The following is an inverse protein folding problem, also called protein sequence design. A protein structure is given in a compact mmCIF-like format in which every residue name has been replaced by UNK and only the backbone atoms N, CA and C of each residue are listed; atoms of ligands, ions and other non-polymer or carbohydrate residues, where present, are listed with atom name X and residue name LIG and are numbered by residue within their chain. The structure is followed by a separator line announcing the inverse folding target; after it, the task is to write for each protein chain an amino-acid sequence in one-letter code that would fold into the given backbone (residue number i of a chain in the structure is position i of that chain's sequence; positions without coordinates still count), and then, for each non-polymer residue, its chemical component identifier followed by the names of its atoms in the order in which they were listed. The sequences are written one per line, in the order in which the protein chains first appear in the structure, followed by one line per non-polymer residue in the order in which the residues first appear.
data_IF_626549806582
#
_entry.id   IF_626549806582
#
_cell.length_a   1.000
_cell.length_b   1.000
_cell.length_c   1.000
_cell.angle_alpha   90.00
_cell.angle_beta   90.00
_cell.angle_gamma   90.00
#
_symmetry.space_group_name_H-M   'P 1'
#
loop_
_entity.id
_entity.type
_entity.pdbx_description
1 polymer ?
#
# COMPACT_ATOMS: atom_id res chain seq x y z
N UNK A 1 -24.15 3.06 8.63
CA UNK A 1 -23.29 2.81 7.67
C UNK A 1 -23.08 1.00 7.30
N UNK A 2 -22.47 0.71 8.62
CA UNK A 2 -22.00 -0.38 8.78
C UNK A 2 -23.19 -1.55 7.86
N UNK A 3 -24.47 -1.27 8.47
CA UNK A 3 -25.50 -2.13 7.71
C UNK A 3 -26.19 -2.45 6.40
N UNK A 4 -25.44 -0.79 5.97
CA UNK A 4 -25.63 -0.29 4.45
C UNK A 4 -24.86 -1.37 3.90
N UNK A 5 -23.56 -1.61 4.52
CA UNK A 5 -22.39 -2.61 3.69
C UNK A 5 -22.78 -4.23 4.27
N UNK A 6 -23.30 -4.25 4.92
CA UNK A 6 -23.86 -5.61 5.59
C UNK A 6 -24.71 -6.15 4.24
N UNK A 7 -25.83 -5.31 4.20
CA UNK A 7 -27.05 -5.49 2.88
C UNK A 7 -26.36 -6.01 1.87
N UNK A 8 -25.60 -4.55 1.57
CA UNK A 8 -24.64 -4.83 -0.11
C UNK A 8 -23.78 -5.94 -0.12
N UNK A 9 -22.97 -6.45 0.91
CA UNK A 9 -22.67 -7.76 0.92
C UNK A 9 -23.86 -9.10 0.32
N UNK A 10 -24.66 -9.24 1.28
CA UNK A 10 -25.46 -10.32 1.00
C UNK A 10 -26.11 -10.54 -0.22
N UNK A 11 -26.71 -8.74 -0.84
CA UNK A 11 -26.84 -8.96 -2.36
C UNK A 11 -25.58 -9.61 -3.01
N UNK A 12 -24.71 -9.00 -3.17
CA UNK A 12 -23.76 -9.31 -3.88
C UNK A 12 -23.23 -10.59 -3.63
N UNK A 13 -23.13 -11.26 -2.89
CA UNK A 13 -22.57 -12.79 -2.54
C UNK A 13 -23.64 -13.62 -3.48
N UNK A 14 -24.83 -13.39 -3.58
CA UNK A 14 -25.88 -14.02 -4.11
C UNK A 14 -25.71 -13.86 -5.72
N UNK A 15 -25.75 -12.50 -6.04
CA UNK A 15 -26.16 -12.39 -7.46
C UNK A 15 -24.79 -12.75 -8.17
N UNK A 16 -23.72 -13.21 -7.04
CA UNK A 16 -22.20 -13.80 -8.53
C UNK A 16 -22.33 -14.44 -9.29
N UNK A 17 -22.87 -15.95 -9.33
CA UNK A 17 -23.19 -16.30 -10.16
C UNK A 17 -24.02 -16.16 -11.57
N UNK A 18 -25.04 -15.10 -11.03
CA UNK A 18 -26.06 -14.99 -11.94
C UNK A 18 -25.39 -14.09 -13.35
N UNK A 19 -24.14 -13.66 -13.04
CA UNK A 19 -23.36 -12.92 -14.15
C UNK A 19 -22.13 -12.74 -14.21
N UNK A 20 -21.60 -12.67 -15.95
CA UNK A 20 -19.88 -12.74 -15.84
C UNK A 20 -19.17 -11.84 -14.69
N UNK A 21 -18.00 -12.26 -14.19
CA UNK A 21 -17.30 -11.79 -13.10
C UNK A 21 -17.09 -10.16 -13.61
N UNK A 22 -16.68 -10.47 -14.71
CA UNK A 22 -16.14 -8.26 -14.60
C UNK A 22 -16.91 -7.70 -14.30
N UNK A 23 -18.73 -7.74 -15.20
CA UNK A 23 -19.76 -7.27 -15.06
C UNK A 23 -20.10 -7.10 -13.53
N UNK A 24 -20.22 -8.30 -12.95
CA UNK A 24 -20.27 -8.21 -11.22
C UNK A 24 -19.32 -7.17 -10.40
N UNK A 25 -17.94 -7.34 -10.66
CA UNK A 25 -17.05 -6.85 -10.21
C UNK A 25 -17.50 -5.04 -10.25
N UNK A 26 -18.11 -4.72 -11.83
CA UNK A 26 -18.36 -3.06 -12.41
C UNK A 26 -19.48 -2.66 -11.40
N UNK A 27 -20.24 -3.57 -11.09
CA UNK A 27 -21.65 -3.23 -10.67
C UNK A 27 -21.56 -2.75 -8.85
N UNK A 28 -20.47 -3.60 -8.57
CA UNK A 28 -20.62 -4.02 -7.00
C UNK A 28 -19.46 -2.65 -6.51
N UNK A 29 -19.48 -2.07 -5.17
CA UNK A 29 -18.31 -1.47 -4.75
C UNK A 29 -17.23 -1.80 -4.47
N UNK A 30 -16.00 -1.34 -4.46
CA UNK A 30 -14.78 -1.61 -4.43
C UNK A 30 -14.54 -2.41 -3.03
N UNK A 31 -15.06 -2.06 -2.16
CA UNK A 31 -14.86 -3.04 -0.48
C UNK A 31 -15.92 -4.40 -0.92
N UNK A 32 -16.72 -4.50 -1.46
CA UNK A 32 -18.16 -5.45 -1.63
C UNK A 32 -17.19 -6.23 -2.91
N UNK A 33 -17.02 -5.77 -3.62
CA UNK A 33 -16.18 -6.60 -5.19
C UNK A 33 -15.44 -7.38 -4.74
N UNK A 34 -14.16 -6.89 -3.88
CA UNK A 34 -12.98 -7.08 -3.10
C UNK A 34 -13.07 -8.49 -1.89
N UNK A 35 -13.83 -7.89 -1.25
CA UNK A 35 -14.28 -9.21 -0.20
C UNK A 35 -15.39 -10.03 -0.73
N UNK A 36 -15.97 -10.07 -1.50
CA UNK A 36 -16.89 -10.90 -2.52
C UNK A 36 -16.01 -11.73 -3.45
N UNK A 37 -15.46 -11.38 -3.75
CA UNK A 37 -14.28 -12.42 -4.58
C UNK A 37 -13.57 -12.80 -3.72
N UNK A 38 -13.12 -12.49 -2.47
CA UNK A 38 -12.39 -13.54 -1.71
C UNK A 38 -13.39 -14.78 -1.08
N UNK A 39 -14.76 -14.06 -0.99
CA UNK A 39 -15.48 -15.25 -0.18
C UNK A 39 -15.80 -16.48 -1.15
N UNK A 40 -15.69 -16.02 -2.56
CA UNK A 40 -16.32 -16.90 -3.61
C UNK A 40 -14.95 -18.04 -3.96
N UNK A 41 -13.71 -17.26 -3.49
CA UNK A 41 -12.43 -17.75 -3.84
C UNK A 41 -12.73 -19.06 -3.31
N UNK A 42 -12.71 -18.80 -1.52
CA UNK A 42 -12.66 -19.20 -0.46
C UNK A 42 -13.85 -20.83 -0.81
N UNK A 43 -15.24 -20.58 -1.11
CA UNK A 43 -16.37 -21.35 -1.66
C UNK A 43 -15.62 -22.39 -2.56
N UNK A 44 -15.09 -22.00 -3.59
CA UNK A 44 -14.77 -22.74 -4.93
C UNK A 44 -13.47 -23.93 -4.92
N UNK A 45 -12.48 -23.08 -3.76
CA UNK A 45 -11.25 -24.01 -3.28
C UNK A 45 -12.12 -25.14 -2.34
N UNK A 46 -12.78 -25.01 -1.50
CA UNK A 46 -13.57 -26.10 -0.90
C UNK A 46 -14.51 -26.85 -1.47
N UNK A 47 -15.12 -26.41 -2.55
CA UNK A 47 -15.61 -27.43 -3.56
C UNK A 47 -14.37 -27.85 -4.39
N UNK A 48 -13.47 -27.72 -4.57
CA UNK A 48 -12.48 -28.22 -5.41
C UNK A 48 -11.94 -29.63 -4.47
N UNK A 49 -11.82 -29.35 -3.26
CA UNK A 49 -11.16 -30.12 -2.22
C UNK A 49 -12.48 -31.28 -2.02
N UNK A 50 -13.46 -31.13 -2.14
CA UNK A 50 -14.53 -31.95 -2.38
C UNK A 50 -14.86 -32.86 -3.71
N UNK A 51 -14.52 -32.00 -4.64
CA UNK A 51 -14.35 -32.86 -5.60
C UNK A 51 -13.17 -34.30 -5.67
N UNK A 52 -12.13 -33.37 -4.79
CA UNK A 52 -10.71 -34.30 -5.13
C UNK A 52 -11.37 -35.26 -4.14
N UNK A 53 -12.21 -35.26 -3.21
CA UNK A 53 -12.73 -36.53 -2.12
C UNK A 53 -13.53 -37.38 -3.24
N UNK A 54 -14.29 -37.06 -3.78
CA UNK A 54 -15.20 -37.54 -4.50
C UNK A 54 -14.38 -38.26 -6.03
N UNK A 55 -13.39 -38.27 -5.75
CA UNK A 55 -12.39 -38.91 -6.81
C UNK A 55 -12.11 -38.17 -8.17
N UNK A 56 -12.55 -36.53 -8.36
CA UNK A 56 -11.98 -36.41 -9.27
C UNK A 56 -10.80 -35.20 -9.25
N UNK A 57 -9.63 -36.52 -9.72
CA UNK A 57 -7.99 -35.51 -9.12
C UNK A 57 -7.52 -34.40 -10.01
N UNK A 58 -7.95 -34.06 -11.22
CA UNK A 58 -7.86 -32.85 -11.83
C UNK A 58 -8.30 -31.83 -10.51
N UNK A 59 -9.54 -31.53 -10.04
CA UNK A 59 -10.20 -30.38 -9.42
C UNK A 59 -9.65 -29.46 -9.43
N UNK A 60 -8.64 -29.54 -8.26
CA UNK A 60 -7.85 -27.96 -8.07
C UNK A 60 -7.19 -27.52 -9.38
N UNK A 61 -6.40 -28.44 -10.25
CA UNK A 61 -5.95 -28.00 -11.78
C UNK A 61 -6.94 -27.20 -12.47
N UNK A 62 -7.67 -27.38 -12.77
CA UNK A 62 -9.07 -27.07 -13.58
C UNK A 62 -9.38 -25.98 -13.10
N UNK A 63 -9.23 -25.94 -11.95
CA UNK A 63 -9.92 -24.90 -11.06
C UNK A 63 -8.71 -23.39 -10.50
N UNK A 64 -7.42 -23.64 -11.00
CA UNK A 64 -6.42 -22.95 -11.51
C UNK A 64 -6.57 -22.47 -12.63
N UNK A 65 -6.71 -23.32 -13.57
CA UNK A 65 -6.97 -22.73 -15.44
C UNK A 65 -7.91 -21.70 -15.03
N UNK A 66 -9.12 -22.04 -14.36
CA UNK A 66 -9.93 -20.86 -14.53
C UNK A 66 -9.83 -19.95 -13.78
N UNK A 67 -8.74 -19.62 -12.94
CA UNK A 67 -8.46 -19.09 -12.19
C UNK A 67 -7.43 -17.51 -13.21
N UNK A 68 -6.59 -18.70 -13.62
CA UNK A 68 -5.39 -18.03 -14.71
C UNK A 68 -6.33 -17.00 -15.59
N UNK A 69 -7.74 -17.55 -16.51
CA UNK A 69 -8.38 -17.16 -17.32
C UNK A 69 -9.25 -15.52 -16.70
N UNK A 70 -9.28 -16.28 -15.52
CA UNK A 70 -10.17 -14.71 -15.03
C UNK A 70 -9.15 -13.51 -14.61
N UNK A 71 -8.02 -13.98 -13.89
CA UNK A 71 -6.63 -12.75 -14.23
C UNK A 71 -6.69 -12.66 -15.64
N UNK A 72 -6.82 -13.12 -16.16
CA UNK A 72 -6.27 -12.16 -17.71
C UNK A 72 -7.33 -11.56 -18.08
N UNK A 73 -8.55 -12.19 -18.25
CA UNK A 73 -9.68 -11.18 -18.51
C UNK A 73 -9.51 -9.70 -17.65
N UNK A 74 -9.28 -9.79 -16.54
CA UNK A 74 -9.20 -8.54 -15.67
C UNK A 74 -7.49 -7.73 -16.23
N UNK A 75 -6.53 -8.57 -16.81
CA UNK A 75 -5.74 -7.84 -16.91
C UNK A 75 -6.34 -6.83 -18.49
N UNK A 76 -6.77 -7.88 -19.17
CA UNK A 76 -7.26 -7.02 -20.58
C UNK A 76 -8.11 -5.55 -20.24
N UNK A 77 -9.06 -5.92 -19.16
CA UNK A 77 -9.85 -4.40 -18.67
C UNK A 77 -9.13 -3.79 -17.96
N UNK A 78 -7.82 -3.53 -17.55
CA UNK A 78 -6.62 -2.54 -17.03
C UNK A 78 -6.20 -2.18 -18.13
N UNK A 79 -5.51 -2.71 -19.29
CA UNK A 79 -5.41 -2.04 -20.92
C UNK A 79 -6.65 -1.11 -21.32
N UNK A 80 -7.40 -1.89 -20.94
CA UNK A 80 -8.13 -0.90 -21.51
C UNK A 80 -8.92 0.51 -20.96
N UNK A 81 -9.59 1.37 -21.32
CA UNK A 81 -10.67 3.18 -20.62
C UNK A 81 -11.22 2.14 -19.39
N UNK A 82 -10.58 2.87 -18.20
CA UNK A 82 -11.22 2.77 -17.19
C UNK A 82 -10.98 4.19 -16.51
N UNK A 83 -11.90 4.13 -15.80
CA UNK A 83 -12.03 5.75 -15.25
C UNK A 83 -10.69 5.61 -13.68
N UNK A 84 -10.36 6.42 -12.93
CA UNK A 84 -9.19 6.28 -11.99
C UNK A 84 -9.59 5.26 -10.86
N UNK A 85 -11.19 5.38 -10.26
CA UNK A 85 -11.27 4.50 -9.60
C UNK A 85 -11.32 3.08 -9.60
N UNK A 86 -12.55 2.86 -10.69
CA UNK A 86 -12.29 1.46 -11.62
C UNK A 86 -11.15 0.96 -11.83
N UNK A 87 -10.35 1.47 -12.07
CA UNK A 87 -9.17 1.45 -12.73
C UNK A 87 -8.16 0.99 -11.39
N UNK A 88 -8.20 1.51 -10.28
CA UNK A 88 -7.76 0.73 -8.84
C UNK A 88 -8.51 -0.06 -8.23
N UNK A 89 -9.77 -0.43 -8.60
CA UNK A 89 -10.38 -1.45 -7.71
C UNK A 89 -10.11 -2.56 -8.66
N UNK A 90 -10.05 -2.89 -9.78
CA UNK A 90 -9.69 -3.88 -10.62
C UNK A 90 -7.93 -4.22 -10.61
N UNK A 91 -7.34 -3.17 -10.15
CA UNK A 91 -5.63 -3.48 -9.68
C UNK A 91 -5.72 -3.98 -8.21
N UNK A 92 -6.69 -3.84 -7.71
CA UNK A 92 -6.61 -4.21 -6.39
C UNK A 92 -7.06 -5.47 -5.63
N UNK A 93 -8.31 -5.88 -6.66
CA UNK A 93 -8.78 -7.22 -6.78
C UNK A 93 -7.38 -8.27 -7.87
N UNK A 94 -6.60 -7.48 -8.95
CA UNK A 94 -5.57 -8.57 -9.37
C UNK A 94 -4.62 -8.87 -8.43
N UNK A 95 -4.60 -7.82 -7.82
CA UNK A 95 -3.05 -8.47 -6.86
C UNK A 95 -3.87 -8.91 -5.28
N UNK A 96 -5.23 -9.16 -4.95
CA UNK A 96 -5.39 -10.35 -4.15
C UNK A 96 -5.63 -11.80 -5.27
N UNK A 97 -6.33 -11.51 -6.24
CA UNK A 97 -6.60 -12.93 -7.46
C UNK A 97 -4.55 -13.15 -7.80
N UNK A 98 -4.03 -12.49 -7.18
CA UNK A 98 -2.44 -13.02 -8.06
C UNK A 98 -2.04 -14.35 -6.73
N UNK A 99 -2.43 -13.47 -5.54
CA UNK A 99 -2.05 -14.56 -4.67
C UNK A 99 -2.86 -15.87 -4.37
N UNK A 100 -4.24 -15.14 -4.60
CA UNK A 100 -5.16 -16.46 -4.59
C UNK A 100 -4.82 -17.57 -5.84
N UNK A 101 -4.54 -17.34 -7.25
CA UNK A 101 -3.84 -18.28 -7.61
C UNK A 101 -2.64 -19.26 -7.67
N UNK A 102 -1.63 -18.04 -6.82
CA UNK A 102 -0.49 -18.78 -6.21
C UNK A 102 -0.44 -19.77 -5.39
N UNK A 103 -1.55 -19.40 -4.53
CA UNK A 103 -1.77 -20.66 -3.12
C UNK A 103 -2.31 -21.65 -3.78
N UNK A 104 -3.51 -21.46 -4.69
CA UNK A 104 -3.90 -23.01 -5.33
C UNK A 104 -2.95 -23.19 -5.98
N UNK A 105 -1.77 -22.71 -6.87
CA UNK A 105 -0.51 -23.71 -7.23
C UNK A 105 0.16 -24.43 -6.77
N UNK A 106 0.68 -23.49 -5.27
CA UNK A 106 1.39 -24.48 -4.32
C UNK A 106 0.72 -25.27 -3.28
N UNK A 107 -0.68 -25.51 -3.40
CA UNK A 107 -1.81 -26.72 -3.04
C UNK A 107 -1.64 -27.63 -3.91
N UNK A 108 -1.63 -27.37 -5.28
CA UNK A 108 -1.13 -28.54 -6.25
C UNK A 108 0.15 -28.84 -6.13
N UNK A 109 0.88 -28.29 -5.87
CA UNK A 109 2.54 -28.53 -6.06
C UNK A 109 3.01 -29.70 -5.01
N UNK A 110 2.43 -29.23 -3.69
CA UNK A 110 2.50 -29.88 -2.61
C UNK A 110 1.84 -31.37 -2.24
N UNK A 111 0.62 -31.40 -3.14
CA UNK A 111 -0.32 -32.76 -3.49
C UNK A 111 -1.11 -32.26 -1.87
N UNK A 112 -1.87 -31.40 -2.06
CA UNK A 112 -3.09 -31.22 -0.48
C UNK A 112 -4.22 -31.75 -1.31
N UNK A 113 -4.72 -32.87 -0.50
CA UNK A 113 -5.71 -33.20 -0.60
C UNK A 113 -6.84 -32.89 -0.03
N UNK A 114 -6.40 -32.11 1.15
CA UNK A 114 -7.93 -32.22 1.95
C UNK A 114 -8.21 -30.71 2.54
N UNK A 115 -8.99 -30.13 2.65
CA UNK A 115 -9.54 -28.88 2.92
C UNK A 115 -9.15 -28.12 4.69
N UNK A 116 -8.32 -29.63 5.59
CA UNK A 116 -7.71 -29.78 6.90
C UNK A 116 -6.58 -29.54 6.77
N UNK A 117 -5.72 -29.31 5.24
CA UNK A 117 -4.52 -29.78 5.45
C UNK A 117 -3.78 -28.29 6.04
N UNK A 118 -2.80 -27.95 6.94
CA UNK A 118 -2.37 -26.60 7.61
C UNK A 118 -2.44 -25.48 6.33
N UNK A 119 -1.73 -25.80 5.43
CA UNK A 119 -1.20 -24.75 4.16
C UNK A 119 -2.48 -23.68 3.75
N UNK A 120 -3.64 -24.83 3.38
CA UNK A 120 -5.23 -24.31 3.25
C UNK A 120 -5.65 -23.32 4.92
N UNK A 121 -5.35 -24.06 5.92
CA UNK A 121 -5.73 -23.75 6.85
C UNK A 121 -5.28 -22.20 7.36
N UNK A 122 -3.74 -21.66 6.78
CA UNK A 122 -3.26 -21.06 7.21
C UNK A 122 -3.51 -19.97 6.53
N UNK A 123 -4.31 -19.60 5.45
CA UNK A 123 -4.46 -18.53 4.67
C UNK A 123 -5.35 -17.81 5.47
N UNK A 124 -5.70 -16.98 5.35
CA UNK A 124 -6.92 -15.53 5.37
C UNK A 124 -8.42 -15.63 4.61
N UNK A 125 -9.27 -17.03 4.82
CA UNK A 125 -10.27 -16.97 4.07
C UNK A 125 -11.46 -16.21 4.74
N UNK A 126 -12.44 -15.90 3.62
CA UNK A 126 -13.55 -15.13 3.78
C UNK A 126 -14.59 -16.40 3.25
N UNK A 127 -15.56 -16.10 4.54
CA UNK A 127 -17.11 -17.13 3.91
C UNK A 127 -18.22 -15.93 4.62
N UNK A 128 -19.34 -16.01 3.65
CA UNK A 128 -20.94 -15.93 4.34
C UNK A 128 -20.95 -16.67 4.92
N UNK A 129 -21.86 -16.91 5.79
CA UNK A 129 -22.97 -17.65 6.55
C UNK A 129 -24.06 -17.11 6.25
N UNK A 130 -24.54 -18.18 5.41
CA UNK A 130 -26.03 -17.81 5.21
C UNK A 130 -27.40 -17.93 6.14
N UNK A 131 -26.83 -18.16 7.55
CA UNK A 131 -27.75 -18.22 8.67
C UNK A 131 -27.75 -17.10 9.79
N UNK A 132 -26.67 -16.89 9.87
CA UNK A 132 -26.64 -15.16 10.48
C UNK A 132 -26.44 -14.22 9.45
N UNK A 133 -26.49 -14.54 8.35
CA UNK A 133 -26.68 -13.34 7.45
C UNK A 133 -25.33 -12.75 7.31
N UNK A 134 -24.18 -12.93 8.30
CA UNK A 134 -22.36 -12.31 8.54
C UNK A 134 -21.83 -13.07 7.72
N UNK A 135 -20.27 -12.45 7.35
CA UNK A 135 -19.31 -11.70 6.87
C UNK A 135 -18.46 -12.88 7.64
N UNK A 136 -17.45 -13.80 7.65
CA UNK A 136 -16.25 -14.11 8.73
C UNK A 136 -14.82 -14.67 7.96
N UNK A 137 -14.06 -14.35 8.62
CA UNK A 137 -12.64 -14.69 8.66
C UNK A 137 -12.06 -15.42 9.49
N UNK A 138 -11.61 -16.45 8.76
CA UNK A 138 -11.25 -17.75 9.18
C UNK A 138 -9.86 -18.01 8.95
N UNK A 139 -8.41 -18.04 10.12
CA UNK A 139 -7.69 -18.39 9.26
C UNK A 139 -7.17 -19.14 10.78
N UNK A 140 -6.39 -20.32 10.48
CA UNK A 140 -5.96 -21.12 11.16
C UNK A 140 -7.75 -21.97 11.96
N UNK A 141 -7.42 -21.42 13.33
CA UNK A 141 -8.52 -21.51 14.39
C UNK A 141 -8.99 -20.80 15.07
N UNK A 142 -8.68 -19.07 14.54
CA UNK A 142 -9.36 -18.05 14.96
C UNK A 142 -10.78 -17.94 13.75
N UNK A 143 -11.74 -17.56 14.31
CA UNK A 143 -12.76 -16.68 13.36
C UNK A 143 -12.98 -15.63 14.32
N UNK A 144 -13.52 -14.50 12.78
CA UNK A 144 -13.72 -13.03 13.32
C UNK A 144 -14.66 -12.58 12.27
N UNK A 145 -15.77 -11.82 13.06
CA UNK A 145 -16.53 -11.67 12.28
C UNK A 145 -15.53 -10.49 11.34
N UNK A 146 -16.85 -9.74 10.33
CA UNK A 146 -16.34 -8.22 9.59
C UNK A 146 -16.89 -7.73 9.45
N UNK A 147 -16.24 -6.43 9.89
CA UNK A 147 -16.76 -5.50 10.45
C UNK A 147 -17.21 -4.75 10.28
N UNK A 148 -17.58 -4.09 8.86
CA UNK A 148 -18.73 -3.46 7.96
C UNK A 148 -17.95 -1.96 8.00
N UNK A 149 -17.06 -0.99 8.50
CA UNK A 149 -16.55 -0.09 8.29
C UNK A 149 -16.22 0.19 6.76
N UNK A 150 -16.39 1.09 6.52
CA UNK A 150 -16.42 1.73 4.93
C UNK A 150 -15.16 1.87 5.05
N UNK A 151 -14.86 1.60 4.21
CA UNK A 151 -13.01 1.69 3.83
C UNK A 151 -12.88 2.29 2.55
N UNK A 152 -13.36 2.61 2.30
CA UNK A 152 -13.55 3.35 0.25
C UNK A 152 -13.15 2.12 -0.45
N UNK A 153 -12.28 2.97 -1.67
CA UNK A 153 -11.51 2.12 -2.33
C UNK A 153 -10.41 2.27 -2.36
N UNK A 154 -9.54 1.46 -1.47
CA UNK A 154 -8.36 1.53 -0.82
C UNK A 154 -7.28 0.48 -1.64
N UNK A 155 -6.16 0.43 -2.26
CA UNK A 155 -5.29 -0.18 -2.79
C UNK A 155 -5.04 -1.25 -1.31
N UNK A 156 -4.75 -2.68 -2.18
CA UNK A 156 -4.04 -4.22 -0.71
C UNK A 156 -2.44 -4.01 -1.18
N UNK A 157 -2.08 -4.37 -0.26
CA UNK A 157 -0.57 -4.73 -0.24
C UNK A 157 -0.49 -6.06 -0.92
N UNK A 158 0.36 -6.54 -1.53
CA UNK A 158 1.10 -7.51 -2.23
C UNK A 158 1.39 -8.51 -1.43
N UNK A 159 0.35 -9.22 -0.79
CA UNK A 159 0.60 -10.68 -0.14
C UNK A 159 1.67 -11.58 -0.21
N UNK A 160 2.73 -11.51 0.48
CA UNK A 160 4.31 -12.56 0.87
C UNK A 160 3.89 -13.55 1.49
N UNK A 161 4.75 -14.49 1.55
CA UNK A 161 5.01 -15.32 2.80
C UNK A 161 5.20 -14.50 4.36
N UNK A 162 6.03 -13.57 4.20
CA UNK A 162 6.11 -12.85 5.53
C UNK A 162 4.81 -12.07 5.94
N UNK A 163 3.79 -11.74 4.96
CA UNK A 163 2.74 -10.65 4.83
C UNK A 163 1.64 -12.35 5.80
N UNK A 164 1.68 -13.23 5.24
CA UNK A 164 0.44 -14.47 5.59
C UNK A 164 1.48 -14.60 6.84
N UNK A 165 2.65 -14.84 7.28
CA UNK A 165 3.05 -15.35 9.03
C UNK A 165 2.74 -13.98 9.55
N UNK A 166 2.35 -13.24 9.06
CA UNK A 166 1.86 -11.71 9.83
C UNK A 166 0.24 -11.68 10.45
N UNK A 167 -0.19 -12.19 9.26
CA UNK A 167 -1.66 -12.25 9.31
C UNK A 167 -2.06 -13.33 10.34
N UNK A 168 -1.49 -14.46 10.26
CA UNK A 168 -1.55 -15.48 11.33
C UNK A 168 -1.27 -15.09 12.80
N UNK A 169 -0.22 -14.38 12.94
CA UNK A 169 0.27 -14.03 14.12
C UNK A 169 -0.54 -12.70 14.83
N UNK A 170 -0.96 -11.97 13.86
CA UNK A 170 -2.16 -10.86 14.46
C UNK A 170 -3.59 -11.38 14.62
N UNK A 171 -4.07 -12.73 13.87
CA UNK A 171 -5.17 -12.97 14.25
C UNK A 171 -5.18 -13.74 15.35
N UNK A 172 -4.46 -14.63 15.79
CA UNK A 172 -4.35 -15.26 17.05
C UNK A 172 -4.39 -14.48 18.15
N UNK A 173 -3.29 -13.46 18.35
CA UNK A 173 -3.18 -12.87 18.97
C UNK A 173 -4.11 -11.94 19.24
N UNK A 174 -5.12 -11.64 18.25
CA UNK A 174 -6.72 -10.83 18.68
C UNK A 174 -7.56 -12.05 19.00
N UNK A 175 -7.57 -13.33 18.61
CA UNK A 175 -8.50 -14.29 19.12
C UNK A 175 -7.57 -15.03 20.74
N UNK A 176 -6.76 -14.35 21.18
CA UNK A 176 -6.27 -14.64 22.35
C UNK A 176 -6.88 -13.33 23.70
N UNK A 177 -7.13 -12.27 23.16
CA UNK A 177 -7.00 -11.42 23.46
C UNK A 177 -5.87 -10.90 23.77
N UNK A 178 -4.84 -10.67 23.20
CA UNK A 178 -3.34 -10.29 23.35
C UNK A 178 -3.19 -9.08 22.23
N UNK A 179 -2.07 -8.33 22.32
CA UNK A 179 -1.97 -7.37 21.71
C UNK A 179 -0.78 -7.98 20.56
N UNK A 180 -0.39 -7.21 19.76
CA UNK A 180 0.03 -8.25 18.66
C UNK A 180 1.45 -7.11 18.25
N UNK A 181 2.84 -7.65 18.24
CA UNK A 181 3.87 -7.50 17.51
C UNK A 181 4.52 -8.01 16.46
N UNK A 182 3.85 -7.61 15.45
CA UNK A 182 5.01 -8.15 13.91
C UNK A 182 5.89 -8.00 14.46
N UNK A 183 7.01 -7.94 13.51
CA UNK A 183 7.99 -7.91 13.21
C UNK A 183 8.34 -7.50 11.63
N UNK A 184 6.79 -6.93 11.32
CA UNK A 184 6.64 -6.61 9.76
C UNK A 184 6.20 -5.20 10.13
N UNK A 185 6.10 -4.44 8.55
CA UNK A 185 5.82 -3.11 8.86
C UNK A 185 4.35 -2.88 9.29
N UNK A 186 4.38 -1.71 9.81
CA UNK A 186 2.58 -1.03 10.30
C UNK A 186 1.88 -0.88 9.09
N UNK A 187 1.69 -1.52 7.73
CA UNK A 187 1.53 -1.78 6.54
C UNK A 187 0.95 -3.01 6.39
N UNK A 188 1.07 -3.69 6.80
CA UNK A 188 0.33 -5.05 7.12
C UNK A 188 -0.51 -5.17 8.14
N UNK A 189 -0.17 -4.52 9.14
CA UNK A 189 -1.77 -4.30 10.50
C UNK A 189 -2.51 -3.16 9.59
N UNK A 190 -2.48 -2.91 8.89
CA UNK A 190 -3.60 -2.05 8.24
C UNK A 190 -3.82 -2.74 7.06
N UNK A 191 -3.42 -3.74 6.41
CA UNK A 191 -3.67 -4.20 5.19
C UNK A 191 -4.88 -5.62 6.26
N UNK A 192 -4.41 -5.72 7.19
CA UNK A 192 -5.58 -6.87 7.65
C UNK A 192 -6.54 -6.27 8.32
N UNK A 193 -6.39 -5.17 8.66
CA UNK A 193 -7.56 -4.56 9.44
C UNK A 193 -8.55 -4.08 8.41
N UNK A 194 -8.06 -3.73 7.09
CA UNK A 194 -9.04 -3.79 5.96
C UNK A 194 -9.72 -5.15 5.65
N UNK A 195 -9.16 -6.08 5.69
CA UNK A 195 -9.38 -7.22 5.59
C UNK A 195 -10.48 -7.74 6.15
N UNK A 196 -10.39 -7.48 7.56
CA UNK A 196 -11.54 -7.66 8.34
C UNK A 196 -12.52 -6.37 8.71
N UNK A 197 -12.81 -5.48 7.93
CA UNK A 197 -13.72 -4.48 7.97
C UNK A 197 -13.63 -3.37 9.04
N UNK A 198 -12.35 -3.23 9.41
CA UNK A 198 -11.53 -2.28 10.39
C UNK A 198 -10.72 -1.15 9.81
N UNK A 199 -11.65 -0.32 10.85
CA UNK A 199 -10.15 0.83 10.81
C UNK A 199 -9.60 0.88 11.79
N UNK A 200 -7.85 0.94 10.65
CA UNK A 200 -6.36 0.69 11.64
C UNK A 200 -6.01 2.10 11.57
N UNK A 201 -5.57 3.06 12.84
CA UNK A 201 -4.94 4.44 13.04
C UNK A 201 -3.48 3.93 13.43
N UNK A 202 -2.54 4.44 12.51
CA UNK A 202 -1.59 4.60 12.65
C UNK A 202 -0.60 5.54 13.31
N UNK A 203 0.00 5.28 14.57
CA UNK A 203 0.35 6.67 14.88
C UNK A 203 2.26 5.89 14.83
N UNK A 204 3.06 6.96 14.33
CA UNK A 204 4.18 7.24 14.19
C UNK A 204 5.03 7.47 15.67
N UNK A 205 5.38 6.47 16.52
CA UNK A 205 6.02 7.15 17.81
C UNK A 205 7.20 7.63 17.83
N UNK A 206 7.49 8.90 18.24
CA UNK A 206 8.60 9.92 18.69
C UNK A 206 9.04 10.13 20.14
N UNK A 207 9.93 10.20 20.52
CA UNK A 207 11.45 10.67 21.96
C UNK A 207 9.78 11.46 22.71
N UNK A 208 9.28 12.31 21.90
CA UNK A 208 8.57 13.48 22.63
C UNK A 208 7.21 13.07 22.66
N UNK A 209 6.89 11.64 22.70
CA UNK A 209 5.88 11.43 23.01
C UNK A 209 5.34 11.19 24.51
N UNK A 210 4.38 11.75 25.56
CA UNK A 210 3.93 11.66 26.66
C UNK A 210 3.20 10.28 26.92
N UNK A 211 2.96 10.42 28.67
CA UNK A 211 2.25 9.16 29.08
C UNK A 211 0.54 9.58 28.52
N UNK A 212 0.03 11.26 29.05
CA UNK A 212 -1.15 11.46 28.55
C UNK A 212 -1.72 11.11 27.40
N UNK A 213 -0.72 11.51 26.41
CA UNK A 213 -1.03 11.60 24.77
C UNK A 213 -1.62 10.47 24.40
N UNK A 214 -0.17 9.38 24.64
CA UNK A 214 -0.77 7.91 24.54
C UNK A 214 -2.06 7.30 25.33
N UNK A 215 -2.37 7.50 26.81
CA UNK A 215 -3.73 7.35 26.91
C UNK A 215 -4.82 7.64 26.45
N UNK A 216 -4.74 8.94 26.31
CA UNK A 216 -6.08 9.20 25.49
C UNK A 216 -6.56 9.21 24.54
N UNK A 217 -5.19 8.67 23.67
CA UNK A 217 -5.25 7.54 22.15
C UNK A 217 -6.14 6.42 22.47
N UNK A 218 -5.28 5.32 23.19
CA UNK A 218 -5.94 4.40 23.98
C UNK A 218 -7.29 4.21 24.62
N UNK A 219 -7.67 5.43 25.28
CA UNK A 219 -9.06 5.70 25.63
C UNK A 219 -9.92 6.11 24.88
N UNK A 220 -9.30 6.72 23.49
CA UNK A 220 -10.24 6.75 22.01
C UNK A 220 -10.30 5.74 21.11
N UNK A 221 -9.44 4.96 21.50
CA UNK A 221 -9.36 3.63 20.75
C UNK A 221 -10.30 2.28 21.31
N UNK A 222 -10.28 2.59 22.63
CA UNK A 222 -11.06 1.68 23.80
C UNK A 222 -12.68 1.81 23.64
N UNK A 223 -12.97 3.13 23.59
CA UNK A 223 -14.20 3.42 23.15
C UNK A 223 -14.89 3.09 21.50
N UNK A 224 -13.95 3.57 21.11
CA UNK A 224 -14.88 2.87 19.39
C UNK A 224 -14.47 1.92 19.03
N UNK A 225 -13.66 1.16 19.97
CA UNK A 225 -13.11 -0.52 19.19
C UNK A 225 -12.75 -0.69 17.50
N UNK A 226 -12.15 0.73 17.14
CA UNK A 226 -10.97 0.89 16.48
C UNK A 226 -9.61 0.55 16.52
N UNK A 227 -8.93 0.03 16.09
CA UNK A 227 -7.42 -0.72 15.93
C UNK A 227 -6.35 0.82 15.87
N UNK A 228 -5.59 0.90 17.01
CA UNK A 228 -4.03 1.33 16.44
C UNK A 228 -2.88 0.53 16.86
N UNK A 229 -2.60 1.08 15.58
CA UNK A 229 -0.71 0.58 15.44
C UNK A 229 0.08 1.99 15.71
N UNK A 230 1.02 1.29 16.35
CA UNK A 230 2.15 2.68 17.08
C UNK A 230 3.12 1.68 16.43
N UNK A 231 3.68 2.67 15.30
CA UNK A 231 4.84 2.27 14.68
C UNK A 231 5.84 3.24 15.12
N UNK A 232 7.35 2.49 15.04
CA UNK A 232 8.42 2.84 15.43
C UNK A 232 8.40 2.73 17.20
N UNK A 233 7.55 1.81 17.98
CA UNK A 233 7.58 1.78 18.86
C UNK A 233 8.63 2.10 19.90
N UNK A 234 10.29 1.60 19.25
CA UNK A 234 10.83 1.77 20.22
C UNK A 234 11.64 2.80 20.30
N UNK A 235 11.29 4.30 19.76
CA UNK A 235 11.79 5.46 20.10
C UNK A 235 11.01 5.85 20.91
N UNK A 236 9.79 5.15 21.92
CA UNK A 236 9.22 6.32 22.96
C UNK A 236 10.17 5.46 24.63
N UNK A 237 10.43 6.58 25.13
CA UNK A 237 11.55 6.44 26.11
C UNK A 237 10.85 5.77 26.99
N UNK A 238 12.10 4.79 27.89
CA UNK A 238 11.93 3.32 28.64
C UNK A 238 10.90 4.20 29.63
N UNK A 239 10.84 5.34 30.26
CA UNK A 239 10.25 5.87 31.33
C UNK A 239 8.46 5.72 30.92
N UNK A 240 8.33 6.22 29.74
CA UNK A 240 6.97 5.94 29.36
C UNK A 240 6.50 5.08 29.10
N UNK A 241 6.87 3.64 28.59
CA UNK A 241 7.12 2.58 27.47
C UNK A 241 6.02 1.95 29.04
N UNK A 242 7.03 1.83 30.74
CA UNK A 242 6.56 0.98 31.52
C UNK A 242 5.14 1.68 31.91
N UNK A 243 4.75 3.05 31.56
CA UNK A 243 3.46 2.99 31.95
C UNK A 243 2.41 2.70 31.09
N UNK A 244 2.45 2.90 29.70
CA UNK A 244 1.63 2.92 28.76
C UNK A 244 1.90 1.02 28.74
N UNK A 245 2.17 0.02 28.89
CA UNK A 245 2.18 -1.11 28.96
C UNK A 245 1.35 -1.37 30.21
N UNK A 246 1.09 -0.75 31.23
CA UNK A 246 0.06 -1.08 31.71
C UNK A 246 -0.92 -0.49 31.75
N UNK A 247 -1.68 0.52 30.82
CA UNK A 247 -2.60 0.75 30.06
C UNK A 247 -3.43 -0.09 29.27
N UNK A 248 -1.79 -0.81 28.23
CA UNK A 248 -2.67 -1.56 27.34
C UNK A 248 -3.03 -3.37 28.41
N UNK A 249 -2.49 -3.46 29.13
CA UNK A 249 -3.05 -4.31 30.38
C UNK A 249 -4.28 -4.24 30.92
N UNK A 250 -4.41 -3.09 31.07
CA UNK A 250 -5.68 -2.46 31.86
C UNK A 250 -7.20 -2.79 30.62
N UNK A 251 -6.60 -2.21 29.71
CA UNK A 251 -7.32 -2.71 28.25
C UNK A 251 -7.59 -4.25 27.92
N UNK A 252 -6.91 -4.82 28.26
CA UNK A 252 -6.72 -6.17 27.83
C UNK A 252 -7.36 -7.36 28.94
N UNK A 253 -6.84 -6.61 29.92
CA UNK A 253 -7.91 -7.20 31.48
C UNK A 253 -9.67 -6.91 31.40
N UNK A 254 -9.72 -6.04 30.86
CA UNK A 254 -11.43 -5.25 31.07
C UNK A 254 -12.08 -6.13 29.70
N UNK A 255 -11.19 -6.39 28.69
CA UNK A 255 -12.01 -7.26 27.70
C UNK A 255 -11.94 -8.83 28.08
N UNK A 256 -11.14 -9.15 28.66
CA UNK A 256 -10.80 -10.76 29.37
C UNK A 256 -11.88 -11.20 30.18
N UNK A 257 -11.98 -9.71 31.22
CA UNK A 257 -13.20 -9.71 32.42
C UNK A 257 -14.45 -9.81 31.30
N UNK A 258 -14.59 -9.29 30.18
CA UNK A 258 -15.97 -9.35 29.54
C UNK A 258 -16.72 -7.92 30.28
N UNK A 259 -15.66 -7.05 30.65
CA UNK A 259 -16.33 -5.99 30.73
C UNK A 259 -16.87 -5.05 29.83
N UNK A 260 -18.41 -4.10 29.97
CA UNK A 260 -18.56 -2.92 28.96
C UNK A 260 -18.08 -1.52 29.23
N UNK A 261 -17.95 -1.70 30.53
CA UNK A 261 -16.89 -0.22 30.99
C UNK A 261 -16.26 -0.36 32.12
N UNK A 262 -15.05 0.41 32.24
CA UNK A 262 -14.16 0.21 33.31
C UNK A 262 -13.35 1.24 33.57
N UNK A 263 -12.78 1.39 34.29
CA UNK A 263 -11.65 2.59 35.00
C UNK A 263 -10.93 2.37 33.80
N UNK A 264 -10.42 3.52 33.44
CA UNK A 264 -9.29 3.41 32.97
C UNK A 264 -8.39 5.06 33.26
N UNK A 265 -7.37 5.09 33.74
CA UNK A 265 -6.98 6.33 34.50
C UNK A 265 -7.37 7.48 34.86
N UNK A 266 -8.70 6.80 36.14
CA UNK A 266 -9.53 7.48 36.68
C UNK A 266 -10.71 8.12 36.55
N UNK A 267 -11.11 7.43 35.19
CA UNK A 267 -12.30 7.77 34.20
C UNK A 267 -12.59 6.88 33.79
N UNK A 268 -14.29 6.60 34.27
CA UNK A 268 -15.08 5.60 33.63
C UNK A 268 -15.79 5.73 32.02
N UNK A 269 -14.94 4.87 31.10
CA UNK A 269 -15.12 4.31 30.08
C UNK A 269 -16.01 3.52 29.61
N UNK A 270 -16.64 3.75 28.46
CA UNK A 270 -17.23 2.33 27.69
C UNK A 270 -15.82 1.52 26.82
N UNK A 271 -16.26 0.24 26.76
CA UNK A 271 -15.16 -0.92 26.36
C UNK A 271 -16.33 -1.52 24.94
N UNK A 272 -14.92 -0.67 23.81
CA UNK A 272 -15.71 -1.66 22.77
C UNK A 272 -14.67 -2.92 22.52
N UNK A 273 -15.33 -4.21 22.65
CA UNK A 273 -14.57 -5.43 22.44
C UNK A 273 -13.51 -5.49 21.50
N UNK A 274 -14.24 -4.91 20.30
CA UNK A 274 -13.21 -5.00 18.91
C UNK A 274 -11.83 -4.07 18.49
N UNK A 275 -11.43 -3.44 19.58
CA UNK A 275 -10.22 -2.93 19.94
C UNK A 275 -9.08 -3.33 19.94
N UNK A 276 -8.10 -3.15 19.03
CA UNK A 276 -7.13 -4.36 18.97
C UNK A 276 -5.49 -3.10 19.01
N UNK A 277 -4.80 -3.31 19.71
CA UNK A 277 -3.28 -2.69 19.86
C UNK A 277 -2.09 -3.62 19.26
N UNK A 278 -1.82 -2.74 18.11
CA UNK A 278 -0.59 -3.36 17.55
C UNK A 278 1.11 -2.60 17.32
N UNK A 279 2.18 -2.87 18.03
CA UNK A 279 3.44 -2.11 17.77
C UNK A 279 3.74 -2.88 16.24
N UNK A 280 4.96 -1.81 16.06
CA UNK A 280 5.91 -2.16 14.98
C UNK A 280 7.07 -1.55 15.39
N UNK A 281 8.05 -2.22 15.64
CA UNK A 281 9.51 -2.06 16.02
C UNK A 281 10.18 -2.29 14.90
N UNK A 282 11.22 -1.81 14.08
CA UNK A 282 12.30 -1.73 12.93
C UNK A 282 13.41 -1.68 14.14
N UNK A 283 13.55 -3.30 14.42
CA UNK A 283 15.06 -3.28 14.61
C UNK A 283 16.22 -3.75 13.94
N UNK A 284 17.48 -2.65 13.95
CA UNK A 284 18.60 -2.59 12.72
C UNK A 284 18.44 -1.43 11.91
N UNK A 285 17.62 -0.09 12.11
CA UNK A 285 18.58 0.70 11.22
C UNK A 285 19.96 1.49 11.75
N UNK A 286 20.57 0.62 11.01
CA UNK A 286 22.06 1.44 10.81
C UNK A 286 22.92 -0.15 9.82
N UNK A 287 23.48 0.39 9.07
CA UNK A 287 24.12 -0.46 8.06
C UNK A 287 23.23 -0.86 6.73
N UNK A 288 23.62 -0.36 5.61
CA UNK A 288 22.88 -0.91 4.39
C UNK A 288 24.09 -1.72 3.62
N UNK A 289 23.16 -3.42 3.29
CA UNK A 289 24.38 -3.77 2.87
C UNK A 289 24.70 -3.76 1.61
N UNK A 290 25.99 -3.61 1.21
CA UNK A 290 26.89 -3.35 -0.02
C UNK A 290 26.82 -3.81 -0.50
N UNK A 291 26.76 -2.94 -2.22
CA UNK A 291 25.85 -3.70 -3.70
C UNK A 291 27.19 -4.21 -4.48
N UNK A 292 27.09 -4.82 -5.55
CA UNK A 292 27.76 -4.87 -6.50
C UNK A 292 29.26 -4.37 -6.68
N UNK A 293 30.29 -4.28 -7.09
CA UNK A 293 31.21 -3.32 -7.56
C UNK A 293 30.74 -2.84 -8.96
N UNK A 294 29.56 -3.69 -9.55
CA UNK A 294 29.83 -3.17 -11.20
C UNK A 294 29.43 -1.39 -11.31
N UNK A 295 29.45 -0.82 -10.55
CA UNK A 295 28.97 0.90 -10.28
C UNK A 295 29.67 1.59 -9.31
N UNK A 296 30.17 2.76 -9.70
CA UNK A 296 30.59 3.63 -8.79
C UNK A 296 29.99 3.75 -7.71
N UNK A 297 30.20 4.02 -6.08
CA UNK A 297 29.27 3.91 -4.90
C UNK A 297 28.92 5.53 -5.00
N UNK A 298 27.87 5.84 -5.51
CA UNK A 298 26.98 7.52 -4.91
C UNK A 298 25.78 7.35 -4.28
N UNK A 299 26.03 7.95 -3.50
CA UNK A 299 25.38 8.26 -2.09
C UNK A 299 23.64 8.27 -2.72
N UNK A 300 23.18 8.94 -3.78
CA UNK A 300 21.89 8.79 -4.38
C UNK A 300 21.34 8.10 -5.39
N UNK A 301 22.14 7.14 -5.45
CA UNK A 301 21.84 5.44 -6.27
C UNK A 301 21.03 5.01 -5.54
N UNK A 302 19.80 4.70 -5.85
CA UNK A 302 18.63 3.72 -5.04
C UNK A 302 18.07 3.32 -6.02
N UNK A 303 18.13 1.92 -5.94
CA UNK A 303 17.53 0.76 -6.39
C UNK A 303 16.72 -0.18 -5.27
N UNK A 304 16.66 0.37 -4.14
CA UNK A 304 15.30 0.18 -3.00
C UNK A 304 14.19 -0.41 -3.81
N UNK A 305 13.14 -0.83 -3.32
CA UNK A 305 12.03 -1.57 -3.72
C UNK A 305 10.94 -0.34 -4.42
N UNK A 306 11.16 0.29 -3.54
CA UNK A 306 10.31 2.00 -3.64
C UNK A 306 10.77 2.75 -5.18
N UNK A 307 11.70 2.46 -5.80
CA UNK A 307 12.55 3.32 -6.91
C UNK A 307 12.02 2.19 -7.87
N UNK A 308 12.07 1.18 -7.86
CA UNK A 308 11.61 -0.21 -8.72
C UNK A 308 9.83 0.19 -9.16
N UNK A 309 9.21 0.52 -7.58
CA UNK A 309 8.10 0.15 -7.98
C UNK A 309 7.83 1.72 -8.60
N UNK A 310 8.14 2.71 -8.54
CA UNK A 310 8.09 3.64 -9.61
C UNK A 310 8.65 3.72 -10.99
N UNK A 311 9.41 3.13 -11.60
CA UNK A 311 9.59 1.97 -13.03
C UNK A 311 8.54 1.59 -13.59
N UNK A 312 8.06 0.65 -12.58
CA UNK A 312 6.69 -0.28 -13.00
C UNK A 312 5.17 0.43 -13.44
N UNK A 313 5.05 1.69 -12.30
CA UNK A 313 4.18 2.41 -12.32
C UNK A 313 4.13 3.46 -13.84
N UNK A 314 5.37 3.73 -13.84
CA UNK A 314 5.93 4.02 -15.39
C UNK A 314 5.42 3.04 -16.84
N UNK A 315 6.40 1.96 -16.44
CA UNK A 315 6.16 1.11 -17.75
C UNK A 315 4.80 0.81 -17.73
N UNK A 316 3.66 0.65 -16.59
CA UNK A 316 2.32 0.46 -17.04
C UNK A 316 1.69 1.37 -18.10
N UNK A 317 1.74 3.09 -17.64
CA UNK A 317 1.42 3.82 -18.62
C UNK A 317 1.67 3.87 -19.48
N UNK A 318 3.22 3.50 -20.32
CA UNK A 318 4.09 3.29 -21.34
C UNK A 318 3.45 2.24 -21.92
N UNK A 319 2.67 0.93 -21.90
CA UNK A 319 2.29 -0.01 -21.96
C UNK A 319 0.62 0.56 -22.35
N UNK A 320 -0.10 0.71 -21.75
CA UNK A 320 -1.58 1.12 -21.91
C UNK A 320 -1.26 2.39 -23.02
N UNK A 321 -0.25 3.02 -23.12
CA UNK A 321 -0.29 4.55 -24.41
C UNK A 321 0.14 3.39 -25.38
N UNK A 322 0.69 2.05 -25.50
CA UNK A 322 1.05 1.49 -27.04
C UNK A 322 1.21 0.12 -26.57
N UNK A 323 -0.40 -0.37 -26.40
CA UNK A 323 -0.80 -1.67 -26.27
C UNK A 323 -0.02 -3.00 -26.89
N UNK A 324 0.36 -2.98 -28.05
CA UNK A 324 0.92 -3.15 -29.25
C UNK A 324 2.46 -3.77 -29.00
N UNK A 325 2.91 -2.84 -28.26
CA UNK A 325 4.19 -2.79 -27.85
C UNK A 325 4.44 -4.32 -27.02
N UNK A 326 5.82 -4.94 -27.09
CA UNK A 326 6.48 -5.76 -26.43
C UNK A 326 6.34 -5.34 -24.88
N UNK A 327 6.27 -6.17 -24.05
CA UNK A 327 6.47 -5.75 -22.82
C UNK A 327 7.68 -5.47 -22.17
N UNK A 328 9.13 -6.18 -22.77
CA UNK A 328 10.71 -6.17 -22.16
C UNK A 328 10.67 -4.79 -23.50
N UNK A 329 10.66 -4.62 -24.13
CA UNK A 329 10.96 -2.95 -24.90
C UNK A 329 9.81 -2.20 -24.00
N UNK A 330 8.96 -1.66 -23.52
CA UNK A 330 8.44 -1.02 -22.36
C UNK A 330 9.26 -1.10 -20.95
N UNK A 331 9.42 -1.91 -20.68
CA UNK A 331 10.33 -2.17 -19.53
C UNK A 331 11.93 -1.34 -19.61
N UNK A 332 12.40 -1.92 -20.77
CA UNK A 332 13.41 -1.17 -21.35
C UNK A 332 13.56 0.30 -21.18
N UNK A 333 12.43 0.75 -22.12
CA UNK A 333 12.31 2.21 -22.03
C UNK A 333 11.70 2.54 -20.69
N UNK A 334 11.17 1.86 -20.08
CA UNK A 334 11.23 2.75 -18.47
C UNK A 334 12.32 2.95 -17.98
N UNK A 335 13.18 1.51 -17.66
CA UNK A 335 14.24 1.67 -17.02
C UNK A 335 15.30 2.45 -17.35
N UNK A 336 15.33 2.72 -19.00
CA UNK A 336 16.73 3.93 -19.66
C UNK A 336 16.00 5.64 -19.00
N UNK A 337 14.58 5.59 -19.20
CA UNK A 337 14.07 6.98 -18.78
C UNK A 337 13.91 7.34 -17.27
N UNK A 338 14.57 6.34 -16.66
CA UNK A 338 14.39 6.17 -14.97
C UNK A 338 15.80 6.92 -14.78
N UNK A 339 16.74 6.21 -14.91
CA UNK A 339 18.05 5.95 -14.75
C UNK A 339 18.61 6.87 -15.48
N UNK A 340 18.40 7.34 -16.50
CA UNK A 340 19.60 8.20 -17.26
C UNK A 340 19.66 9.72 -16.53
N UNK A 341 18.47 10.23 -15.83
CA UNK A 341 18.65 11.38 -15.00
C UNK A 341 19.98 11.48 -13.76
N UNK A 342 19.90 9.90 -13.11
CA UNK A 342 20.80 9.84 -12.41
C UNK A 342 21.99 8.99 -12.61
N UNK A 343 22.46 8.48 -14.22
CA UNK A 343 23.86 8.90 -14.43
C UNK A 343 24.65 9.27 -14.82
N UNK A 344 26.19 9.33 -14.21
CA UNK A 344 26.87 10.61 -14.53
C UNK A 344 27.10 10.28 -16.06
N UNK A 345 27.37 11.65 -16.81
CA UNK A 345 27.88 11.53 -18.16
C UNK A 345 28.23 10.90 -19.01
N UNK A 346 29.60 9.78 -18.14
CA UNK A 346 30.02 8.71 -19.11
C UNK A 346 28.90 7.59 -19.59
N UNK A 347 27.80 7.44 -19.30
CA UNK A 347 27.53 6.29 -19.27
C UNK A 347 26.53 6.66 -19.71
N UNK A 348 25.89 7.71 -21.14
CA UNK A 348 24.17 8.01 -21.54
C UNK A 348 23.97 7.82 -22.80
N UNK A 349 23.15 7.03 -23.39
CA UNK A 349 22.85 7.19 -24.88
C UNK A 349 22.04 8.32 -24.84
N UNK A 350 21.62 9.07 -26.47
CA UNK A 350 20.80 9.67 -26.67
C UNK A 350 19.22 9.74 -26.26
N UNK A 351 18.37 11.04 -25.78
CA UNK A 351 17.23 10.84 -26.02
C UNK A 351 16.76 11.33 -27.27
N UNK A 352 15.37 11.14 -27.36
CA UNK A 352 14.34 11.41 -28.16
C UNK A 352 13.64 12.52 -27.41
N UNK A 353 14.21 13.84 -28.69
CA UNK A 353 13.66 15.20 -28.11
C UNK A 353 12.52 15.55 -28.42
N UNK A 354 11.36 15.96 -27.38
CA UNK A 354 10.46 16.97 -27.56
C UNK A 354 11.24 18.46 -28.26
N UNK A 355 10.93 18.41 -29.31
CA UNK A 355 11.69 20.07 -30.32
C UNK A 355 10.44 21.12 -29.79
N UNK A 356 9.23 21.11 -29.40
CA UNK A 356 8.70 22.15 -29.42
C UNK A 356 8.96 22.29 -27.54
N UNK A 357 9.24 21.54 -26.49
CA UNK A 357 9.27 22.14 -25.06
C UNK A 357 10.78 22.36 -25.25
N UNK A 358 11.54 22.14 -25.90
CA UNK A 358 12.72 22.62 -26.13
C UNK A 358 13.54 23.85 -26.67
N UNK A 359 11.87 24.10 -27.69
CA UNK A 359 12.39 25.73 -28.04
C UNK A 359 12.04 26.62 -27.11
N UNK A 360 10.98 26.20 -26.34
CA UNK A 360 10.28 27.39 -25.23
C UNK A 360 11.37 27.17 -24.09
N UNK A 361 12.32 25.84 -23.26
CA UNK A 361 13.22 26.38 -22.83
C UNK A 361 14.03 27.38 -23.65
N UNK A 362 14.68 27.19 -24.02
CA UNK A 362 15.59 28.14 -25.02
C UNK A 362 15.10 29.62 -24.91
N UNK A 363 14.31 29.55 -24.94
CA UNK A 363 13.29 31.21 -24.93
C UNK A 363 13.64 31.44 -23.78
N UNK A 364 12.92 30.99 -22.85
CA UNK A 364 12.84 31.27 -21.13
C UNK A 364 14.30 31.35 -20.15
N UNK A 365 14.96 30.61 -20.85
CA UNK A 365 16.56 30.84 -20.46
C UNK A 365 17.40 31.95 -21.12
N UNK A 366 17.03 32.77 -22.52
CA UNK A 366 16.94 34.01 -23.07
C UNK A 366 16.37 35.21 -22.19
N UNK A 367 15.50 34.78 -21.93
CA UNK A 367 14.42 35.82 -21.07
C UNK A 367 14.93 35.81 -19.16
N UNK A 368 15.73 34.88 -18.80
CA UNK A 368 16.21 35.14 -17.65
C UNK A 368 17.80 35.57 -17.75
N UNK A 369 18.26 36.12 -18.88
CA UNK A 369 19.51 36.63 -19.35
C UNK A 369 20.73 35.49 -18.58
N UNK A 370 20.26 34.27 -18.93
CA UNK A 370 20.89 33.02 -19.36
C UNK A 370 21.52 32.35 -20.72
N UNK A 371 22.91 32.16 -20.34
CA UNK A 371 23.16 31.12 -21.48
C UNK A 371 22.28 29.99 -22.17
N UNK A 372 21.93 29.67 -22.99
CA UNK A 372 20.90 28.64 -23.48
C UNK A 372 21.69 27.27 -24.12
N UNK A 373 22.86 27.17 -23.31
CA UNK A 373 23.63 25.88 -23.42
C UNK A 373 22.52 24.55 -23.19
N UNK A 374 23.35 23.53 -24.46
CA UNK A 374 22.55 21.87 -24.52
C UNK A 374 22.36 21.58 -23.55
N UNK A 375 23.48 21.24 -22.63
CA UNK A 375 23.58 20.75 -21.31
C UNK A 375 22.54 21.32 -20.21
N UNK A 376 22.42 22.39 -20.26
CA UNK A 376 21.61 22.94 -19.53
C UNK A 376 19.82 22.70 -19.47
N UNK A 377 19.64 23.05 -21.06
CA UNK A 377 18.39 23.07 -21.51
C UNK A 377 17.98 21.15 -21.42
N UNK A 378 18.94 19.87 -22.16
CA UNK A 378 18.67 18.86 -21.88
C UNK A 378 18.26 18.82 -20.03
N UNK A 379 18.99 19.41 -19.22
CA UNK A 379 18.51 19.37 -17.72
C UNK A 379 17.23 19.23 -17.32
N UNK A 380 16.95 20.97 -18.05
CA UNK A 380 15.44 21.35 -17.83
C UNK A 380 14.68 20.09 -18.22
N UNK A 381 14.81 19.77 -19.50
CA UNK A 381 13.68 19.04 -19.74
C UNK A 381 13.70 17.61 -19.29
N UNK A 382 14.79 16.88 -18.31
CA UNK A 382 14.88 16.44 -17.94
C UNK A 382 13.99 16.50 -15.84
N UNK A 383 14.09 17.53 -16.06
CA UNK A 383 13.16 17.82 -14.60
C UNK A 383 12.22 17.81 -14.84
N UNK A 384 11.53 18.37 -16.05
CA UNK A 384 10.05 18.61 -16.33
C UNK A 384 9.84 17.15 -16.15
N UNK A 385 10.11 15.57 -17.21
CA UNK A 385 9.60 14.59 -17.21
C UNK A 385 9.97 13.81 -16.15
N UNK A 386 10.72 14.56 -15.02
CA UNK A 386 10.63 13.82 -13.83
C UNK A 386 9.79 14.17 -12.88
N UNK A 387 9.04 15.77 -12.74
CA UNK A 387 8.44 16.15 -12.23
C UNK A 387 6.86 15.16 -12.90
N UNK A 388 6.35 15.27 -14.29
CA UNK A 388 5.53 14.62 -14.53
C UNK A 388 5.05 13.11 -13.76
N UNK A 389 6.13 12.83 -13.36
CA UNK A 389 6.24 11.28 -12.74
C UNK A 389 6.50 11.79 -11.20
N UNK A 390 6.96 12.56 -10.77
CA UNK A 390 6.65 12.87 -9.08
C UNK A 390 6.91 14.05 -8.51
N UNK A 391 6.40 13.82 -7.22
CA UNK A 391 5.69 15.20 -6.28
C UNK A 391 7.02 16.16 -5.77
N UNK A 392 8.35 15.24 -5.63
CA UNK A 392 9.24 16.15 -5.07
C UNK A 392 10.98 15.08 -6.09
N UNK A 393 11.57 15.94 -6.27
CA UNK A 393 13.15 15.85 -7.31
C UNK A 393 13.34 16.33 -6.88
N UNK A 394 14.92 16.03 -6.21
CA UNK A 394 16.16 16.66 -5.68
C UNK A 394 17.50 17.25 -7.20
N UNK A 395 17.83 18.19 -7.09
CA UNK A 395 18.56 18.63 -8.12
C UNK A 395 20.25 18.92 -7.20
N UNK A 396 20.94 17.75 -7.81
CA UNK A 396 22.38 17.73 -7.18
C UNK A 396 22.99 18.05 -7.93
N UNK A 397 24.16 18.85 -7.54
CA UNK A 397 25.48 19.41 -7.65
C UNK A 397 26.28 20.19 -7.00
N UNK A 398 27.57 20.64 -7.30
CA UNK A 398 28.59 21.65 -7.02
C UNK A 398 27.44 22.98 -6.86
N UNK A 399 28.17 23.52 -5.59
CA UNK A 399 27.73 25.31 -5.34
C UNK A 399 27.94 26.04 -6.93
N UNK A 400 27.35 26.70 -7.63
CA UNK A 400 27.45 27.54 -8.47
C UNK A 400 27.31 26.71 -10.07
N UNK A 401 26.41 25.86 -10.23
CA UNK A 401 26.06 25.03 -11.00
C UNK A 401 24.83 25.32 -11.75
N UNK A 402 24.43 26.26 -11.06
CA UNK A 402 23.05 27.00 -11.83
C UNK A 402 22.06 26.19 -11.07
N UNK A 403 21.97 25.39 -10.62
CA UNK A 403 20.99 24.74 -10.08
C UNK A 403 19.36 25.00 -9.64
N UNK A 404 19.46 26.21 -9.46
CA UNK A 404 18.01 27.53 -8.45
C UNK A 404 17.88 27.76 -10.12
N UNK A 405 18.37 28.16 -10.92
CA UNK A 405 18.40 28.64 -12.02
C UNK A 405 17.42 27.67 -13.32
N UNK A 406 17.90 26.21 -13.06
CA UNK A 406 16.99 25.22 -13.65
C UNK A 406 15.32 25.39 -13.50
N UNK A 407 15.37 25.42 -11.92
CA UNK A 407 14.00 25.12 -11.40
C UNK A 407 13.30 26.75 -11.99
N UNK A 408 13.79 27.59 -11.89
CA UNK A 408 13.29 29.02 -12.49
C UNK A 408 12.88 29.24 -13.95
N UNK A 409 13.72 28.70 -14.96
CA UNK A 409 13.42 27.83 -16.20
C UNK A 409 11.87 27.73 -16.39
N UNK A 410 11.71 26.33 -15.63
CA UNK A 410 10.58 25.67 -15.85
C UNK A 410 9.49 26.28 -16.04
N UNK A 411 9.18 26.98 -14.02
CA UNK A 411 8.24 27.29 -13.71
C UNK A 411 7.46 28.72 -14.15
N UNK A 412 8.58 29.22 -15.12
CA UNK A 412 8.51 30.86 -15.82
C UNK A 412 7.88 31.99 -14.24
N UNK A 413 7.41 31.54 -13.07
CA UNK A 413 6.58 32.50 -12.78
C UNK A 413 6.80 32.98 -11.42
N UNK A 414 7.64 33.81 -11.06
CA UNK A 414 8.18 33.82 -9.29
C UNK A 414 7.04 33.65 -8.10
N UNK A 415 5.78 34.44 -8.62
CA UNK A 415 4.82 33.64 -7.48
C UNK A 415 4.53 32.58 -7.46
N UNK A 416 4.82 31.70 -7.87
CA UNK A 416 4.02 30.54 -7.20
C UNK A 416 5.22 29.26 -6.52
N UNK A 417 6.07 30.41 -6.08
CA UNK A 417 7.45 29.49 -4.83
C UNK A 417 7.16 30.49 -3.50
N UNK A 418 6.81 29.04 -2.89
CA UNK A 418 6.80 29.60 -1.37
C UNK A 418 7.90 28.96 -0.44
N UNK A 419 8.31 29.91 0.11
CA UNK A 419 9.70 29.81 1.50
C UNK A 419 9.02 29.45 2.35
N UNK A 420 9.18 27.85 3.24
CA UNK A 420 9.05 26.87 4.29
C UNK A 420 7.90 27.21 5.11
N UNK A 421 6.33 27.21 4.42
CA UNK A 421 5.63 27.18 5.54
C UNK A 421 4.61 26.26 4.61
N UNK A 422 4.37 24.95 5.10
CA UNK A 422 2.95 24.19 4.40
C UNK A 422 1.56 25.01 4.67
N UNK A 423 1.31 25.49 5.49
CA UNK A 423 -0.05 26.22 5.60
C UNK A 423 -0.48 27.13 4.95
N UNK A 424 0.74 27.50 3.93
CA UNK A 424 0.34 28.74 2.97
C UNK A 424 0.37 27.86 1.53
N UNK A 425 0.95 26.56 1.32
CA UNK A 425 0.56 26.22 0.73
C UNK A 425 -1.00 25.18 0.20
N UNK A 426 -2.09 25.25 1.46
CA UNK A 426 -3.26 24.89 1.36
C UNK A 426 -4.38 26.20 0.69
N UNK A 427 -3.74 27.63 0.73
CA UNK A 427 -4.20 28.58 0.33
C UNK A 427 -5.43 28.28 -1.39
N UNK A 428 -5.76 28.68 -1.69
CA UNK A 428 -6.68 28.62 -2.86
C UNK A 428 -5.82 29.96 -3.86
N UNK A 429 -4.89 29.09 -5.07
CA UNK A 429 -4.22 30.14 -5.92
C UNK A 429 -4.45 29.22 -7.16
N UNK A 430 -4.63 30.02 -8.28
CA UNK A 430 -5.10 29.67 -9.55
C UNK A 430 -3.09 29.10 -9.64
N UNK A 431 -3.25 28.13 -10.90
CA UNK A 431 -2.01 26.84 -11.24
C UNK A 431 -1.49 26.02 -10.37
N UNK A 432 -0.33 25.55 -11.24
CA UNK A 432 0.56 24.79 -9.74
C UNK A 432 1.36 25.67 -9.09
N UNK A 433 1.89 25.14 -7.65
CA UNK A 433 2.44 25.54 -6.90
C UNK A 433 3.51 24.83 -6.44
N UNK A 434 5.42 25.42 -6.43
CA UNK A 434 5.81 24.74 -5.95
C UNK A 434 6.53 25.25 -4.93
N UNK A 435 7.49 24.46 -3.81
CA UNK A 435 7.94 24.34 -2.70
C UNK A 435 9.59 24.04 -2.83
N UNK A 436 10.70 24.84 -2.76
CA UNK A 436 12.02 24.57 -3.04
C UNK A 436 12.81 24.84 -1.75
N UNK A 437 13.29 23.51 -1.53
CA UNK A 437 14.16 23.90 -0.19
C UNK A 437 15.59 23.95 -0.97
N UNK A 438 16.83 24.55 -0.25
CA UNK A 438 17.44 25.11 -0.65
C UNK A 438 18.57 24.70 0.39
N UNK A 439 19.42 24.10 0.03
CA UNK A 439 20.83 23.64 1.38
C UNK A 439 20.84 22.38 1.49
N UNK A 440 21.74 22.22 2.36
CA UNK A 440 22.03 20.77 2.52
C UNK A 440 20.94 19.88 3.24
N UNK A 441 21.06 18.52 3.15
CA UNK A 441 20.32 17.88 3.91
C UNK A 441 21.13 17.21 5.33
N UNK A 442 19.70 17.37 6.32
CA UNK A 442 20.42 16.27 7.30
C UNK A 442 19.37 15.49 7.70
N UNK A 443 19.38 14.44 8.01
CA UNK A 443 18.51 13.57 8.17
C UNK A 443 17.73 14.31 9.50
N UNK A 444 17.78 14.76 10.60
CA UNK A 444 17.14 14.95 11.46
C UNK A 444 15.95 15.99 11.49
N UNK A 445 15.91 16.68 10.18
CA UNK A 445 14.77 17.42 9.74
C UNK A 445 13.66 16.85 8.38
N UNK A 446 14.60 15.96 7.64
CA UNK A 446 13.67 14.93 6.99
C UNK A 446 12.78 14.04 7.51
N UNK A 447 13.46 12.77 8.59
CA UNK A 447 12.82 12.07 9.40
C UNK A 447 10.80 12.41 9.63
N UNK A 448 11.07 13.67 9.98
CA UNK A 448 9.45 14.52 10.38
C UNK A 448 8.53 15.00 9.38
#
# INVERSE_FOLDING_TARGET
MRTTIRNYFAVSVTAYEDKAREAWIQEYPAQIALCGTQIWWTAEVNQAFTKLEDGYENALKDYLRKQVNQLNTLIGLLLGSLNSQERQKVMTICTIDVHSRDVVGKLIQMRIESAQAFQWQSQLRHRWDGVSGDCYANICDAELMYWYEYLGNTPRLVITPLTDRCYITLTQSLHLIMGGAPAGPAETTKDLGRALGMMVYVFNCSEQMDVRSIGNIYKGLAQTGAWGCFDEFNRITVEVLSVVAVQVKAIQDAIRDKKTKFVFYGEDIALNHTVGLFITMNPGYAGRSELPELLSKQDHYDWGLRAIKSVLVVAGSLKRGDPGRPEDQVLMRALRDFNIPKIVSDDTPFLEKDAEFEASVRKATSQLNLQPEENFILKVVQLQELIDVRHSVFILGNAGQGKRRNSKCLCGNPRNFFRSHARQANMSADGPKWIILDGDIDPMWIDH
#
